data_IF_597774131161
#
_entry.id   IF_597774131161
#
_cell.length_a   1.000
_cell.length_b   1.000
_cell.length_c   1.000
_cell.angle_alpha   90.00
_cell.angle_beta   90.00
_cell.angle_gamma   90.00
#
_symmetry.space_group_name_H-M   'P 1'
#
loop_
_entity.id
_entity.type
_entity.pdbx_description
1 polymer ?
#
# COMPACT_ATOMS: atom_id res chain seq x y z
N UNK A 1 10.80 -10.91 12.05
CA UNK A 1 10.78 -9.45 12.22
C UNK A 1 9.62 -9.10 11.59
N UNK A 2 9.15 -7.84 12.21
CA UNK A 2 7.51 -7.33 11.65
C UNK A 2 8.06 -6.32 10.92
N UNK A 3 7.30 -5.48 9.99
CA UNK A 3 6.80 -4.29 9.22
C UNK A 3 5.65 -3.97 9.60
N UNK A 4 5.71 -2.68 9.53
CA UNK A 4 4.75 -1.84 9.09
C UNK A 4 4.65 -1.08 8.13
N UNK A 5 3.77 -0.99 7.27
CA UNK A 5 3.72 0.18 5.99
C UNK A 5 2.45 0.92 6.38
N UNK A 6 2.73 2.35 6.55
CA UNK A 6 1.97 3.43 6.63
C UNK A 6 1.54 4.04 5.27
N UNK A 7 0.32 3.21 4.74
CA UNK A 7 0.12 3.66 3.48
C UNK A 7 -1.33 4.40 4.13
N UNK A 8 -1.40 5.61 4.48
CA UNK A 8 -1.76 6.65 4.56
C UNK A 8 -1.90 8.01 3.77
N UNK A 9 -2.98 8.88 3.54
CA UNK A 9 -2.71 10.03 3.64
C UNK A 9 -3.45 10.60 1.93
N UNK A 10 -4.04 12.35 1.98
CA UNK A 10 -4.73 12.48 0.89
C UNK A 10 -4.31 12.38 -1.06
N UNK A 11 -3.15 12.64 -0.55
CA UNK A 11 -2.51 12.70 -1.93
C UNK A 11 -2.35 13.84 -3.04
N UNK A 12 -3.02 14.99 -2.73
CA UNK A 12 -3.13 15.99 -2.70
C UNK A 12 -1.90 16.67 -3.56
N UNK A 13 -0.97 16.68 -2.71
CA UNK A 13 0.18 16.92 -4.22
C UNK A 13 0.85 16.49 -5.41
N UNK A 14 0.04 15.21 -5.34
CA UNK A 14 0.10 14.33 -6.86
C UNK A 14 -0.93 14.60 -7.16
N UNK A 15 -1.73 15.07 -7.67
CA UNK A 15 -2.71 15.62 -8.16
C UNK A 15 -2.83 15.97 -9.49
N UNK A 16 -2.82 15.17 -10.91
CA UNK A 16 -4.46 15.26 -11.29
C UNK A 16 -4.15 13.15 -10.62
N UNK A 17 -3.50 12.90 -10.78
CA UNK A 17 -2.48 10.97 -10.59
C UNK A 17 -3.35 10.84 -9.53
N UNK A 18 -3.55 11.17 -8.09
CA UNK A 18 -4.64 10.35 -7.34
C UNK A 18 -6.08 11.12 -7.17
N UNK A 19 -6.59 11.03 -8.03
CA UNK A 19 -8.00 11.61 -8.48
C UNK A 19 -8.85 10.14 -7.59
N UNK A 20 -8.12 9.25 -8.68
CA UNK A 20 -9.23 7.97 -8.89
C UNK A 20 -8.30 6.90 -8.29
N UNK A 21 -7.16 6.89 -7.82
CA UNK A 21 -6.03 5.91 -7.24
C UNK A 21 -5.43 6.05 -6.29
N UNK A 22 -5.69 5.75 -5.09
CA UNK A 22 -4.61 5.91 -3.73
C UNK A 22 -3.25 6.18 -4.40
N UNK A 23 -2.75 6.83 -3.42
CA UNK A 23 -1.42 7.70 -3.86
C UNK A 23 0.02 6.14 -3.91
N UNK A 24 -0.35 5.13 -2.95
CA UNK A 24 0.76 3.86 -2.72
C UNK A 24 0.16 3.18 -3.96
N UNK A 25 -0.72 3.26 -4.49
CA UNK A 25 -1.67 2.26 -5.74
C UNK A 25 -1.47 2.43 -7.35
N UNK A 26 -0.42 3.84 -7.47
CA UNK A 26 0.22 4.12 -8.48
C UNK A 26 1.09 3.66 -9.08
N UNK A 27 1.30 3.56 -10.53
CA UNK A 27 2.47 2.36 -10.81
C UNK A 27 3.40 3.21 -11.60
N UNK A 28 4.48 2.75 -11.23
CA UNK A 28 5.64 3.21 -11.88
C UNK A 28 6.39 2.20 -12.85
N UNK A 29 6.44 2.45 -14.00
CA UNK A 29 7.33 1.00 -14.93
C UNK A 29 6.35 -0.53 -14.68
N UNK A 30 4.75 0.28 -14.54
CA UNK A 30 4.25 -1.16 -14.73
C UNK A 30 3.71 -1.80 -12.84
N UNK A 31 4.93 -1.19 -12.35
CA UNK A 31 4.36 -1.93 -10.67
C UNK A 31 3.96 -0.93 -9.93
N UNK A 32 2.97 -1.20 -9.03
CA UNK A 32 2.75 -0.27 -7.44
C UNK A 32 3.82 -0.13 -6.96
N UNK A 33 3.79 1.59 -6.48
CA UNK A 33 4.47 2.05 -5.37
C UNK A 33 4.63 0.98 -3.99
N UNK A 34 3.45 0.02 -3.28
CA UNK A 34 3.09 -0.11 -2.47
C UNK A 34 4.07 -1.41 -2.77
N UNK A 35 3.73 -2.67 -4.36
CA UNK A 35 4.40 -3.67 -4.11
C UNK A 35 5.79 -3.85 -4.01
N UNK A 36 6.69 -2.26 -4.15
CA UNK A 36 7.76 -2.36 -4.15
C UNK A 36 8.40 -2.21 -2.87
N UNK A 37 7.66 -1.32 -2.20
CA UNK A 37 7.68 -1.16 -0.66
C UNK A 37 8.08 -2.71 -0.01
N UNK A 38 6.90 -3.74 -0.34
CA UNK A 38 6.39 -5.01 0.37
C UNK A 38 7.59 -5.66 -0.22
N UNK A 39 8.38 -5.73 -1.43
CA UNK A 39 9.24 -6.87 -1.97
C UNK A 39 10.26 -6.14 -1.79
N UNK A 40 10.92 -4.94 -1.14
CA UNK A 40 11.70 -4.64 -0.60
C UNK A 40 12.33 -5.06 1.06
N UNK A 41 11.10 -4.66 1.71
CA UNK A 41 11.49 -6.01 3.27
C UNK A 41 11.01 -7.19 2.90
N UNK A 42 10.47 -7.34 2.08
CA UNK A 42 10.37 -9.04 2.20
C UNK A 42 12.18 -9.66 1.60
N UNK A 43 12.13 -9.03 0.69
CA UNK A 43 13.48 -9.89 0.25
C UNK A 43 14.95 -9.61 1.69
N UNK A 44 14.61 -8.83 2.84
CA UNK A 44 15.69 -8.50 3.11
C UNK A 44 14.74 -9.55 4.91
N UNK A 45 14.34 -10.00 4.57
CA UNK A 45 13.74 -11.18 5.41
C UNK A 45 12.56 -10.64 6.59
N UNK A 46 11.94 -9.64 5.86
CA UNK A 46 10.50 -9.59 7.11
C UNK A 46 9.06 -9.69 6.29
N UNK A 47 8.89 -11.33 6.92
CA UNK A 47 7.54 -11.79 6.17
C UNK A 47 6.07 -11.64 6.54
N UNK A 48 6.34 -10.81 7.85
CA UNK A 48 5.14 -10.07 8.63
C UNK A 48 5.03 -8.66 8.16
N UNK A 49 4.17 -8.83 7.32
CA UNK A 49 3.83 -6.68 6.93
C UNK A 49 2.84 -6.66 7.29
N UNK A 50 2.43 -5.45 8.05
CA UNK A 50 0.81 -4.83 7.76
C UNK A 50 0.71 -3.27 7.39
N UNK A 51 -0.12 -3.50 6.45
CA UNK A 51 -0.52 -1.95 5.81
C UNK A 51 -1.50 -1.33 6.33
N UNK A 52 -1.33 -0.29 6.46
CA UNK A 52 -2.36 0.81 7.19
C UNK A 52 -2.68 1.53 6.42
N UNK A 53 -4.09 2.30 6.05
CA UNK A 53 -4.39 3.27 4.79
C UNK A 53 -5.38 4.22 5.48
N UNK A 54 -5.63 5.38 5.30
CA UNK A 54 -6.97 6.32 5.56
C UNK A 54 -8.40 5.96 5.03
N UNK A 55 -8.76 6.73 5.15
CA UNK A 55 -10.54 6.68 4.68
C UNK A 55 -9.85 6.29 2.63
N UNK A 56 -9.23 7.57 2.41
CA UNK A 56 -9.48 7.48 0.36
C UNK A 56 -8.45 5.99 0.64
N UNK A 57 -8.88 5.35 -0.27
CA UNK A 57 -7.91 4.28 -1.11
C UNK A 57 -8.08 3.36 0.09
N UNK A 58 -9.06 2.72 0.66
CA UNK A 58 -9.21 1.94 1.39
C UNK A 58 -9.77 0.23 0.90
N UNK A 59 -10.65 0.78 0.00
CA UNK A 59 -11.00 -0.28 -0.68
C UNK A 59 -10.47 -0.97 -2.00
N UNK A 60 -9.65 -0.28 -2.30
CA UNK A 60 -8.23 -0.60 -3.22
C UNK A 60 -7.00 -1.39 -2.84
N UNK A 61 -6.48 -1.18 -1.25
CA UNK A 61 -5.42 -1.67 -0.73
C UNK A 61 -6.13 -3.04 -0.55
N UNK A 62 -7.50 -2.89 -0.23
CA UNK A 62 -7.90 -4.15 0.56
C UNK A 62 -8.25 -5.14 -0.36
N UNK A 63 -8.49 -4.70 -1.47
CA UNK A 63 -8.68 -5.66 -2.76
C UNK A 63 -7.93 -6.30 -3.12
N UNK A 64 -6.50 -5.00 -3.32
CA UNK A 64 -5.58 -5.79 -3.65
C UNK A 64 -4.71 -6.81 -2.48
N UNK A 65 -5.05 -6.63 -1.19
CA UNK A 65 -4.49 -7.45 -0.42
C UNK A 65 -4.50 -8.81 -0.71
N UNK A 66 -5.91 -9.33 -1.20
CA UNK A 66 -5.76 -10.51 -1.44
C UNK A 66 -4.98 -11.06 -2.41
N UNK A 67 -4.38 -10.43 -3.11
CA UNK A 67 -3.33 -10.71 -4.40
C UNK A 67 -2.01 -10.94 -3.80
N UNK A 68 -1.67 -10.79 -2.56
CA UNK A 68 -0.32 -10.84 -1.15
C UNK A 68 -0.75 -11.56 -1.33
N UNK A 69 0.01 -12.96 -0.52
CA UNK A 69 -0.14 -13.68 0.62
C UNK A 69 0.70 -12.98 1.36
N UNK A 70 0.53 -13.40 3.09
CA UNK A 70 0.88 -12.86 4.01
C UNK A 70 1.05 -11.18 4.77
N UNK A 71 0.12 -10.69 3.55
CA UNK A 71 -0.09 -8.97 4.20
C UNK A 71 -1.36 -9.05 4.54
N UNK A 72 -1.27 -8.54 6.21
CA UNK A 72 -2.48 -7.99 6.91
C UNK A 72 -2.81 -6.18 6.65
N UNK A 73 -4.30 -6.14 6.33
CA UNK A 73 -4.35 -4.80 6.23
C UNK A 73 -5.47 -3.91 7.55
N UNK A 74 -4.92 -3.15 7.70
CA UNK A 74 -5.99 -2.59 9.04
C UNK A 74 -6.51 -1.45 8.18
N UNK A 75 -7.65 -0.92 8.19
CA UNK A 75 -7.78 0.63 7.86
C UNK A 75 -7.91 1.65 9.35
N UNK A 76 -7.25 2.71 9.26
CA UNK A 76 -7.04 3.69 10.10
C UNK A 76 -8.91 4.41 10.00
N UNK A 77 -9.50 4.40 11.17
CA UNK A 77 -10.89 4.64 11.54
C UNK A 77 -11.04 6.03 10.12
#
# INVERSE_FOLDING_TARGET
>A
MNAIILAAGYGDRMKPLTNNAHKTMLKIEGQLIISRIINYVTIHGVNRNIVFSGQQGSQEIESWRYTVSNLRYQRLY
#
